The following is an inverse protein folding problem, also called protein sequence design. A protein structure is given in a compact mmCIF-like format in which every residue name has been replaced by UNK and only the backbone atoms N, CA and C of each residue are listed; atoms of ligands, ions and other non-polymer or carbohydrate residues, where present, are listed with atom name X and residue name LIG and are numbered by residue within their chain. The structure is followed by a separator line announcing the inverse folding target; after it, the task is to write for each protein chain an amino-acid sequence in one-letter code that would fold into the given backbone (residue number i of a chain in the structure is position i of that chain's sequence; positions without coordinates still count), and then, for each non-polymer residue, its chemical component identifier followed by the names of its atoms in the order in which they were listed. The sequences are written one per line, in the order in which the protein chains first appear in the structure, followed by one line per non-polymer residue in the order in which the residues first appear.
data_IF_435332754266
#
_entry.id   IF_435332754266
#
_cell.length_a   1.000
_cell.length_b   1.000
_cell.length_c   1.000
_cell.angle_alpha   90.00
_cell.angle_beta   90.00
_cell.angle_gamma   90.00
#
_symmetry.space_group_name_H-M   'P 1'
#
loop_
_entity.id
_entity.type
_entity.pdbx_description
1 polymer ?
#
# COMPACT_ATOMS: atom_id res chain seq x y z
N UNK A 1 -9.81 19.15 29.92
CA UNK A 1 -9.02 18.10 29.50
C UNK A 1 -9.49 17.29 28.27
N UNK A 2 -10.57 17.37 27.66
CA UNK A 2 -11.31 17.01 26.47
C UNK A 2 -10.75 17.81 24.91
N UNK A 3 -10.95 19.15 25.31
CA UNK A 3 -10.14 20.15 24.02
C UNK A 3 -8.75 19.47 23.88
N UNK A 4 -7.95 19.80 24.46
CA UNK A 4 -6.55 18.70 24.44
C UNK A 4 -6.55 17.51 24.15
N UNK A 5 -7.40 16.54 24.53
CA UNK A 5 -7.66 15.22 23.92
C UNK A 5 -7.76 15.33 22.19
N UNK A 6 -9.11 16.27 22.06
CA UNK A 6 -9.46 16.34 20.88
C UNK A 6 -8.28 17.18 20.38
N UNK A 7 -7.57 17.78 20.36
CA UNK A 7 -6.26 18.75 19.77
C UNK A 7 -5.01 17.22 19.42
N UNK A 8 -4.78 16.18 20.23
CA UNK A 8 -3.88 15.42 20.07
C UNK A 8 -4.53 14.64 19.58
N UNK A 9 -5.68 14.20 19.27
CA UNK A 9 -6.27 13.71 18.69
C UNK A 9 -6.30 14.07 16.69
N UNK A 10 -6.28 15.19 16.57
CA UNK A 10 -6.30 15.69 15.39
C UNK A 10 -4.81 15.52 14.92
N UNK A 11 -3.30 16.18 15.48
CA UNK A 11 -2.13 16.10 15.38
C UNK A 11 -1.85 14.93 14.70
N UNK A 12 -2.61 13.40 15.69
CA UNK A 12 -1.86 12.11 15.68
C UNK A 12 -2.30 11.47 13.62
N UNK A 13 -3.71 12.47 13.43
CA UNK A 13 -4.53 11.88 12.67
C UNK A 13 -3.85 12.39 10.96
N UNK A 14 -3.54 13.85 11.47
CA UNK A 14 -2.80 14.61 10.51
C UNK A 14 -1.23 14.02 10.22
N UNK A 15 -0.67 13.69 11.10
CA UNK A 15 0.72 12.80 11.38
C UNK A 15 0.64 11.47 10.16
N UNK A 16 -0.74 10.87 10.67
CA UNK A 16 -0.84 9.69 10.04
C UNK A 16 -0.60 10.09 8.55
N UNK A 17 -1.95 10.95 8.05
CA UNK A 17 -1.62 11.38 6.53
C UNK A 17 -0.76 11.80 5.92
N UNK A 18 0.42 12.38 6.84
CA UNK A 18 2.13 13.01 6.07
C UNK A 18 2.33 11.10 5.98
N UNK A 19 2.13 10.56 6.66
CA UNK A 19 3.44 9.40 6.89
C UNK A 19 2.64 8.20 5.48
N UNK A 20 1.43 8.65 5.30
CA UNK A 20 0.56 7.44 3.77
C UNK A 20 1.17 8.22 2.99
N UNK A 21 1.31 10.02 2.68
CA UNK A 21 1.88 10.31 1.58
C UNK A 21 3.69 9.83 1.66
N UNK A 22 4.40 9.60 2.15
CA UNK A 22 5.59 9.14 2.29
C UNK A 22 5.26 7.31 1.94
N UNK A 23 4.47 6.84 2.10
CA UNK A 23 4.44 5.02 1.82
C UNK A 23 3.78 4.79 0.53
N UNK A 24 3.07 6.06 -0.28
CA UNK A 24 2.55 6.32 -1.57
C UNK A 24 4.07 6.53 -2.43
N UNK A 25 4.73 7.56 -1.67
CA UNK A 25 6.14 7.46 -2.55
C UNK A 25 6.88 6.36 -2.77
N UNK A 26 7.12 5.49 -1.97
CA UNK A 26 7.63 4.08 -2.02
C UNK A 26 6.87 3.50 -2.62
N UNK A 27 5.76 3.06 -3.06
CA UNK A 27 4.90 2.18 -3.84
C UNK A 27 5.68 3.07 -5.39
N UNK A 28 5.47 4.46 -5.38
CA UNK A 28 6.04 4.73 -7.11
C UNK A 28 7.65 4.52 -7.16
N UNK A 29 8.38 4.50 -6.19
CA UNK A 29 9.62 4.54 -6.39
C UNK A 29 10.32 2.55 -6.98
N UNK A 30 8.73 1.60 -5.94
CA UNK A 30 8.81 0.54 -6.23
C UNK A 30 8.44 -0.28 -7.82
N UNK A 31 7.27 0.67 -7.93
CA UNK A 31 6.74 0.30 -9.29
C UNK A 31 7.80 1.07 -10.54
N UNK A 32 8.18 1.79 -10.53
CA UNK A 32 8.95 2.83 -11.65
C UNK A 32 10.33 2.02 -11.39
N UNK A 33 10.81 1.24 -10.39
CA UNK A 33 12.02 0.28 -10.76
C UNK A 33 11.78 -1.13 -11.39
N UNK A 34 10.66 -1.49 -10.76
CA UNK A 34 10.24 -2.86 -11.38
C UNK A 34 10.14 -2.65 -13.39
N UNK A 35 9.68 -1.48 -13.48
CA UNK A 35 9.71 -1.58 -15.26
C UNK A 35 10.75 -0.82 -15.70
N UNK A 36 11.84 -0.21 -15.01
CA UNK A 36 13.36 -0.43 -15.93
C UNK A 36 14.32 -1.32 -15.67
N UNK A 37 13.72 -2.36 -14.42
CA UNK A 37 14.01 -3.75 -14.53
C UNK A 37 13.09 -4.71 -15.89
N UNK A 38 12.25 -4.71 -15.80
CA UNK A 38 11.01 -5.26 -17.11
C UNK A 38 11.96 -4.73 -18.60
N UNK A 39 12.63 -3.77 -18.60
CA UNK A 39 13.36 -3.22 -19.61
C UNK A 39 14.66 -4.05 -20.37
N UNK A 40 15.17 -4.72 -19.45
CA UNK A 40 16.48 -5.44 -19.41
C UNK A 40 16.38 -6.36 -18.61
N UNK A 41 15.54 -7.63 -18.38
CA UNK A 41 15.47 -8.51 -17.19
C UNK A 41 16.34 -9.76 -17.37
N UNK A 42 17.11 -9.98 -18.73
CA UNK A 42 18.49 -10.77 -18.38
C UNK A 42 19.55 -10.03 -18.09
N UNK A 43 19.85 -8.55 -18.12
CA UNK A 43 21.12 -8.48 -17.61
C UNK A 43 21.18 -8.82 -16.17
N UNK A 44 22.27 -9.11 -15.80
CA UNK A 44 22.26 -9.08 -14.70
C UNK A 44 22.94 -8.19 -13.68
N UNK A 45 23.00 -6.98 -14.40
CA UNK A 45 23.26 -5.70 -13.52
C UNK A 45 21.85 -5.38 -12.98
N UNK A 46 20.68 -5.15 -14.19
CA UNK A 46 19.37 -4.77 -13.91
C UNK A 46 19.05 -5.70 -13.15
N UNK A 47 18.97 -7.37 -13.08
CA UNK A 47 18.75 -8.14 -11.87
C UNK A 47 19.14 -7.92 -10.43
N UNK A 48 20.44 -7.41 -10.32
CA UNK A 48 20.80 -7.00 -9.12
C UNK A 48 20.76 -5.39 -8.40
N UNK A 49 20.21 -4.59 -9.56
CA UNK A 49 20.26 -3.16 -9.09
C UNK A 49 18.43 -3.39 -8.41
N UNK A 50 17.64 -3.93 -9.35
CA UNK A 50 16.12 -4.01 -8.75
C UNK A 50 16.10 -5.19 -6.94
N UNK A 51 17.34 -6.34 -7.18
CA UNK A 51 16.73 -6.66 -5.98
C UNK A 51 17.39 -5.82 -4.61
N UNK A 52 18.38 -4.98 -4.92
CA UNK A 52 19.16 -4.18 -4.05
C UNK A 52 18.04 -3.60 -3.70
N UNK A 53 17.08 -2.70 -4.43
CA UNK A 53 16.17 -1.89 -4.84
C UNK A 53 14.70 -2.43 -3.84
N UNK A 54 14.52 -3.87 -4.16
CA UNK A 54 13.79 -4.45 -3.09
C UNK A 54 14.22 -4.54 -1.71
N UNK A 55 15.03 -4.62 -1.21
CA UNK A 55 15.78 -4.33 -0.35
C UNK A 55 15.68 -3.62 0.87
N UNK A 56 15.83 -2.46 -0.32
CA UNK A 56 15.49 -0.73 0.05
C UNK A 56 13.61 -0.26 0.92
N UNK A 57 13.45 -0.60 -0.15
CA UNK A 57 12.16 -0.30 -0.34
C UNK A 57 11.40 -1.30 0.68
N UNK A 58 11.71 -2.61 1.23
CA UNK A 58 10.97 -3.43 2.22
C UNK A 58 11.57 -2.64 3.59
N UNK A 59 12.68 -1.89 4.16
CA UNK A 59 13.06 -1.44 4.91
C UNK A 59 12.13 -0.29 5.22
N UNK A 60 11.98 0.75 3.98
CA UNK A 60 11.01 1.89 3.86
C UNK A 60 9.60 1.34 4.20
N UNK A 61 8.80 0.29 3.73
CA UNK A 61 7.74 -0.18 4.16
C UNK A 61 7.45 -0.43 5.55
N UNK A 62 8.58 -1.24 5.99
CA UNK A 62 8.33 -1.58 7.24
C UNK A 62 8.65 -0.22 8.16
N UNK A 63 9.47 0.63 7.79
CA UNK A 63 9.44 1.84 8.44
C UNK A 63 8.48 2.68 8.93
N UNK A 64 7.87 2.69 7.17
CA UNK A 64 6.39 3.88 7.66
C UNK A 64 5.32 2.27 8.27
N UNK A 65 5.89 1.38 8.16
CA UNK A 65 4.34 0.49 8.80
C UNK A 65 4.79 0.27 10.32
N UNK A 66 6.06 0.78 10.78
CA UNK A 66 6.14 1.19 12.21
C UNK A 66 5.83 2.64 12.91
N UNK A 67 6.00 3.23 12.42
CA UNK A 67 5.56 4.84 12.44
C UNK A 67 3.94 4.76 12.55
N UNK A 68 3.47 4.28 11.42
CA UNK A 68 1.64 3.91 11.80
C UNK A 68 1.35 3.50 12.45
N UNK A 69 1.73 2.14 13.67
CA UNK A 69 1.80 1.62 14.51
C UNK A 69 1.68 2.74 15.97
N UNK A 70 2.92 3.21 15.36
CA UNK A 70 3.03 4.11 17.14
C UNK A 70 1.58 5.47 16.90
N UNK A 71 1.22 5.98 15.72
CA UNK A 71 0.26 6.71 15.87
C UNK A 71 -1.38 5.61 16.06
N UNK A 72 -1.04 4.73 15.90
CA UNK A 72 -2.44 3.68 15.91
C UNK A 72 -2.55 4.14 17.85
N UNK A 73 -1.48 2.91 18.19
CA UNK A 73 -1.54 2.89 19.73
C UNK A 73 -1.86 4.21 20.66
N UNK A 74 -1.27 5.34 19.95
CA UNK A 74 -1.50 6.22 20.94
C UNK A 74 -2.95 6.86 20.42
N UNK A 75 -3.68 7.00 19.12
CA UNK A 75 -4.95 7.11 19.12
C UNK A 75 -5.96 5.86 19.87
N UNK A 76 -5.35 4.40 19.89
CA UNK A 76 -6.07 3.86 20.72
C UNK A 76 -6.46 4.20 21.84
N UNK A 77 -5.27 5.04 22.93
CA UNK A 77 -5.79 5.76 24.05
C UNK A 77 -6.72 6.80 24.33
N UNK A 78 -6.86 7.46 23.28
CA UNK A 78 -7.79 8.50 23.18
C UNK A 78 -9.11 9.35 22.48
N UNK A 79 -9.02 7.94 21.21
CA UNK A 79 -10.24 7.68 19.88
C UNK A 79 -9.71 6.51 19.50
N UNK A 80 -10.69 5.16 20.13
CA UNK A 80 -10.36 4.03 19.47
C UNK A 80 -11.10 3.73 17.92
N UNK A 81 -12.11 4.50 17.84
CA UNK A 81 -12.62 4.67 16.66
C UNK A 81 -11.57 4.97 15.22
N UNK A 82 -11.14 6.18 15.67
CA UNK A 82 -10.26 6.40 14.83
C UNK A 82 -8.65 5.44 14.32
N UNK A 83 -8.63 4.93 15.56
CA UNK A 83 -7.17 3.85 15.50
C UNK A 83 -7.75 2.25 14.81
N UNK A 84 -9.41 2.27 15.24
CA UNK A 84 -9.79 1.15 14.15
C UNK A 84 -9.94 1.68 12.55
N UNK A 85 -9.74 2.56 12.24
CA UNK A 85 -9.56 3.09 10.44
C UNK A 85 -8.31 2.98 10.14
N UNK A 86 -7.48 3.66 11.29
CA UNK A 86 -6.34 3.46 10.83
C UNK A 86 -5.51 2.08 11.17
N UNK A 87 -6.44 0.53 11.34
CA UNK A 87 -6.06 -0.05 11.34
C UNK A 87 -6.20 -1.30 9.83
N UNK A 88 -7.57 -0.87 9.93
CA UNK A 88 -8.06 -1.39 8.30
C UNK A 88 -7.82 -0.95 7.63
N UNK A 89 -7.17 0.63 7.46
CA UNK A 89 -6.12 0.68 6.13
C UNK A 89 -4.47 -0.14 6.31
N UNK A 90 -3.89 -0.69 7.60
CA UNK A 90 -2.71 -0.97 7.56
C UNK A 90 -3.30 -2.35 7.19
N UNK A 91 -4.43 -3.12 7.21
CA UNK A 91 -4.88 -4.33 6.59
C UNK A 91 -4.45 -4.37 4.96
N UNK A 92 -5.28 -3.35 4.55
CA UNK A 92 -5.97 -3.32 3.03
C UNK A 92 -4.15 -2.45 2.42
N UNK A 93 -3.21 -2.26 3.16
CA UNK A 93 -1.69 -1.73 2.46
C UNK A 93 -1.48 -3.16 2.62
N UNK A 94 -1.79 -3.84 3.47
CA UNK A 94 -0.65 -5.65 3.52
C UNK A 94 -1.00 -6.33 2.74
N UNK A 95 -2.21 -6.40 2.15
CA UNK A 95 -3.14 -6.90 1.11
C UNK A 95 -2.24 -6.23 -0.43
N UNK A 96 -2.52 -5.15 0.11
CA UNK A 96 -2.15 -4.34 -1.82
C UNK A 96 -0.86 -4.83 -2.14
N UNK A 97 -0.05 -4.52 -0.59
CA UNK A 97 1.75 -4.61 -0.80
C UNK A 97 1.98 -6.34 -1.04
N UNK A 98 1.39 -7.36 -0.83
CA UNK A 98 1.62 -8.53 -1.51
C UNK A 98 1.04 -9.02 -2.88
N UNK A 99 -0.52 -8.12 -2.95
CA UNK A 99 -0.83 -8.37 -4.39
C UNK A 99 -0.05 -7.66 -5.76
N UNK A 100 0.70 -6.40 -5.32
CA UNK A 100 1.21 -5.73 -5.79
C UNK A 100 2.81 -6.75 -5.84
N UNK A 101 3.20 -7.50 -5.49
CA UNK A 101 4.17 -8.26 -5.80
C UNK A 101 4.04 -9.50 -7.07
N UNK A 102 2.36 -10.09 -6.34
CA UNK A 102 2.06 -10.68 -7.27
C UNK A 102 1.76 -10.37 -8.86
N UNK A 103 1.31 -9.52 -8.94
CA UNK A 103 1.29 -8.84 -10.14
C UNK A 103 2.66 -8.71 -10.63
N UNK A 104 3.57 -7.65 -10.53
CA UNK A 104 5.15 -7.92 -10.63
C UNK A 104 5.93 -9.26 -11.49
N UNK A 105 5.36 -10.18 -9.98
CA UNK A 105 5.68 -11.72 -10.58
C UNK A 105 5.29 -12.00 -11.81
N UNK A 106 3.89 -12.10 -12.22
CA UNK A 106 3.04 -12.57 -13.04
C UNK A 106 3.46 -11.58 -14.51
N UNK A 107 3.46 -10.66 -13.93
CA UNK A 107 4.06 -9.34 -15.54
C UNK A 107 5.63 -10.16 -15.74
N UNK A 108 6.46 -10.39 -14.92
CA UNK A 108 7.86 -11.36 -15.74
C UNK A 108 7.99 -12.43 -16.09
N UNK A 109 6.62 -13.20 -15.61
CA UNK A 109 6.34 -14.58 -16.11
C UNK A 109 5.86 -14.59 -17.45
N UNK A 110 5.09 -13.75 -18.05
CA UNK A 110 4.21 -13.04 -18.85
C UNK A 110 5.92 -12.52 -20.12
N UNK A 111 6.30 -11.76 -19.34
CA UNK A 111 7.35 -11.17 -20.26
C UNK A 111 8.00 -12.52 -21.04
N UNK A 112 8.91 -13.47 -19.70
CA UNK A 112 9.31 -14.49 -20.10
C UNK A 112 8.97 -15.27 -21.22
N UNK A 113 7.64 -15.60 -20.95
CA UNK A 113 7.00 -16.28 -21.77
C UNK A 113 6.60 -15.91 -23.40
N UNK A 114 6.33 -15.18 -23.43
CA UNK A 114 6.71 -13.49 -24.30
C UNK A 114 8.20 -14.50 -25.36
N UNK A 115 9.25 -14.01 -24.93
CA UNK A 115 10.27 -14.05 -25.42
C UNK A 115 10.47 -15.56 -25.63
N UNK A 116 10.45 -16.82 -24.84
CA UNK A 116 10.26 -18.36 -24.82
C UNK A 116 9.75 -18.74 -26.41
N UNK A 117 8.49 -18.23 -26.60
CA UNK A 117 7.80 -18.26 -27.73
C UNK A 117 7.93 -17.64 -29.21
N UNK A 118 8.60 -16.14 -28.73
CA UNK A 118 9.80 -15.71 -30.20
C UNK A 118 10.48 -16.62 -30.73
N UNK A 119 11.36 -17.15 -29.58
CA UNK A 119 12.72 -17.93 -29.95
C UNK A 119 12.17 -19.51 -30.44
N UNK A 120 11.06 -19.93 -30.11
CA UNK A 120 10.36 -21.02 -30.59
C UNK A 120 10.07 -20.87 -32.17
N UNK A 121 9.12 -19.55 -32.10
CA UNK A 121 8.92 -19.49 -34.09
C UNK A 121 10.22 -19.13 -34.57
N UNK A 122 11.31 -18.00 -34.04
CA UNK A 122 12.03 -17.83 -34.75
C UNK A 122 13.25 -19.53 -35.12
N UNK A 123 13.26 -20.38 -34.43
CA UNK A 123 13.64 -21.57 -34.54
C UNK A 123 12.70 -22.53 -35.56
N UNK A 124 11.58 -22.68 -35.73
CA UNK A 124 10.39 -23.20 -36.53
C UNK A 124 11.12 -22.88 -38.24
N UNK A 125 10.98 -21.33 -37.97
CA UNK A 125 10.73 -20.71 -39.23
C UNK A 125 12.46 -21.52 -39.83
N UNK A 126 13.18 -20.86 -39.38
CA UNK A 126 14.65 -21.41 -39.35
C UNK A 126 14.40 -23.00 -40.21
N UNK A 127 14.37 -23.68 -39.36
CA UNK A 127 14.10 -25.22 -39.45
C UNK A 127 13.50 -25.35 -40.95
N UNK A 128 11.88 -24.71 -41.26
CA UNK A 128 10.91 -25.06 -42.09
C UNK A 128 11.90 -24.25 -43.68
N UNK A 129 12.29 -23.22 -43.45
CA UNK A 129 13.39 -22.77 -44.27
C UNK A 129 14.65 -23.46 -44.82
N UNK A 130 15.18 -24.16 -44.05
CA UNK A 130 15.98 -25.21 -43.93
C UNK A 130 15.38 -26.42 -45.22
N UNK A 131 14.42 -26.91 -44.76
CA UNK A 131 13.78 -28.32 -45.69
C UNK A 131 13.11 -27.52 -46.87
N UNK A 132 12.95 -26.56 -47.13
CA UNK A 132 12.71 -25.73 -48.22
C UNK A 132 14.20 -25.90 -49.72
N UNK A 133 15.23 -25.38 -48.93
CA UNK A 133 16.18 -25.29 -49.16
C UNK A 133 17.19 -26.74 -49.60
N UNK A 134 16.47 -27.55 -49.07
CA UNK A 134 17.62 -28.72 -49.21
C UNK A 134 16.22 -29.68 -50.81
N UNK A 135 15.61 -28.78 -51.09
CA UNK A 135 14.76 -29.15 -52.26
C UNK A 135 14.34 -30.24 -52.73
N UNK A 136 14.19 -31.46 -51.70
CA UNK A 136 12.91 -32.62 -51.58
C UNK A 136 13.78 -34.22 -52.44
N UNK A 137 15.17 -33.82 -53.04
CA UNK A 137 16.13 -34.56 -53.65
C UNK A 137 16.76 -35.35 -52.09
N UNK A 138 15.47 -36.15 -51.25
CA UNK A 138 16.37 -36.97 -50.16
C UNK A 138 17.02 -38.01 -50.61
N UNK A 139 17.77 -37.85 -51.54
CA UNK A 139 19.09 -38.96 -51.57
C UNK A 139 20.39 -39.19 -51.15
N UNK A 140 20.28 -37.54 -50.98
CA UNK A 140 22.18 -37.19 -50.38
C UNK A 140 22.01 -36.33 -49.29
N UNK A 141 20.57 -36.20 -48.11
CA UNK A 141 20.53 -35.57 -47.15
C UNK A 141 20.97 -36.58 -45.91
N UNK A 142 21.92 -36.36 -44.95
CA UNK A 142 22.27 -37.25 -43.84
C UNK A 142 21.32 -37.00 -42.65
N UNK A 143 20.39 -36.64 -43.18
CA UNK A 143 19.12 -36.31 -41.36
C UNK A 143 18.23 -36.47 -41.74
N UNK A 144 17.38 -36.67 -40.70
CA UNK A 144 16.16 -37.58 -40.74
C UNK A 144 14.71 -36.45 -41.06
N UNK A 145 14.24 -36.66 -41.67
CA UNK A 145 12.95 -35.85 -41.91
C UNK A 145 11.76 -36.19 -41.02
N UNK A 146 11.53 -36.01 -39.44
CA UNK A 146 10.33 -37.15 -39.08
C UNK A 146 8.64 -36.14 -39.32
N UNK A 147 8.51 -36.67 -39.99
CA UNK A 147 7.15 -36.32 -40.14
C UNK A 147 6.10 -36.71 -38.98
N UNK A 148 5.81 -35.86 -38.43
CA UNK A 148 4.70 -35.55 -37.13
C UNK A 148 4.70 -34.86 -35.85
N UNK A 149 3.99 -33.62 -36.10
CA UNK A 149 4.26 -32.89 -34.49
C UNK A 149 2.64 -33.21 -33.91
N UNK A 150 2.74 -33.65 -33.35
CA UNK A 150 1.63 -33.32 -32.12
C UNK A 150 1.48 -31.80 -31.82
N UNK A 151 0.18 -31.23 -32.07
CA UNK A 151 -0.48 -30.23 -32.00
C UNK A 151 0.18 -29.56 -30.18
N UNK A 152 1.28 -28.53 -30.05
CA UNK A 152 1.84 -28.14 -28.62
C UNK A 152 0.76 -27.01 -28.93
N UNK A 153 -0.13 -27.43 -27.83
CA UNK A 153 -1.07 -25.95 -27.37
C UNK A 153 -0.48 -25.17 -27.43
N UNK A 154 0.65 -24.01 -27.80
CA UNK A 154 1.61 -23.02 -27.38
C UNK A 154 0.77 -21.46 -27.14
N UNK A 155 1.47 -21.42 -25.76
CA UNK A 155 0.40 -20.16 -24.92
C UNK A 155 -0.17 -20.58 -23.82
N UNK A 156 -0.61 -21.71 -23.80
CA UNK A 156 -1.03 -22.02 -22.51
C UNK A 156 -0.69 -21.37 -20.97
N UNK A 157 0.58 -21.46 -21.32
CA UNK A 157 0.82 -21.13 -20.24
C UNK A 157 0.71 -19.34 -19.83
N UNK A 158 1.12 -18.97 -20.61
CA UNK A 158 1.01 -17.41 -21.18
C UNK A 158 -0.73 -17.23 -20.93
N UNK A 159 -1.90 -17.45 -21.30
CA UNK A 159 -3.03 -17.55 -21.32
C UNK A 159 -3.59 -17.51 -19.48
N UNK A 160 -2.89 -18.18 -18.67
CA UNK A 160 -3.32 -18.77 -17.55
C UNK A 160 -2.46 -17.47 -16.85
N UNK A 161 -1.16 -17.07 -16.90
CA UNK A 161 -0.65 -16.01 -16.63
C UNK A 161 -1.33 -14.69 -16.82
N UNK A 162 -1.58 -14.33 -17.79
CA UNK A 162 -2.27 -13.43 -18.53
C UNK A 162 -3.72 -13.17 -17.64
N UNK A 163 -4.59 -14.11 -17.12
CA UNK A 163 -5.67 -14.73 -16.58
C UNK A 163 -5.83 -14.14 -14.98
N UNK A 164 -4.63 -14.66 -14.59
CA UNK A 164 -4.40 -14.64 -13.18
C UNK A 164 -3.87 -13.15 -12.89
N UNK A 165 -3.30 -12.15 -13.86
CA UNK A 165 -3.06 -10.98 -14.06
C UNK A 165 -3.76 -10.04 -13.88
N UNK A 166 -5.03 -10.05 -14.69
CA UNK A 166 -6.22 -9.22 -14.66
C UNK A 166 -7.28 -9.43 -13.61
N UNK A 167 -6.83 -10.86 -12.76
CA UNK A 167 -8.02 -11.11 -11.99
C UNK A 167 -6.91 -9.67 -10.78
N UNK A 168 -5.68 -10.28 -10.81
CA UNK A 168 -4.75 -9.66 -9.68
C UNK A 168 -5.02 -8.11 -10.31
N UNK A 169 -4.97 -7.84 -10.86
CA UNK A 169 -5.50 -6.33 -11.15
C UNK A 169 -6.90 -5.65 -10.82
N UNK A 170 -7.83 -6.21 -11.05
CA UNK A 170 -9.11 -6.35 -10.34
C UNK A 170 -9.22 -5.82 -8.90
N UNK A 171 -8.69 -7.12 -8.38
CA UNK A 171 -8.46 -6.69 -7.15
C UNK A 171 -7.55 -5.67 -6.35
N UNK A 172 -6.49 -5.24 -6.85
CA UNK A 172 -5.30 -4.03 -6.85
C UNK A 172 -6.06 -2.37 -7.28
N UNK A 173 -7.40 -2.39 -7.91
CA UNK A 173 -7.85 -1.39 -7.85
C UNK A 173 -9.11 -1.33 -6.74
N UNK A 174 -9.86 -2.86 -6.37
CA UNK A 174 -10.73 -2.97 -5.33
C UNK A 174 -10.16 -2.27 -4.18
N UNK A 175 -8.94 -2.83 -3.73
CA UNK A 175 -7.90 -2.53 -2.03
C UNK A 175 -7.77 -1.01 -2.50
N UNK A 176 -7.07 -0.39 -3.29
CA UNK A 176 -7.05 1.31 -4.00
C UNK A 176 -8.11 1.88 -2.94
N UNK A 177 -9.40 1.13 -3.61
CA UNK A 177 -10.74 1.97 -3.57
C UNK A 177 -11.11 2.27 -1.96
N UNK A 178 -10.47 0.96 -1.77
CA UNK A 178 -11.14 0.64 0.12
C UNK A 178 -9.95 1.59 0.88
N UNK A 179 -9.06 1.49 0.27
CA UNK A 179 -7.59 2.30 1.11
C UNK A 179 -8.29 4.14 0.94
N UNK A 180 -8.66 4.49 -0.01
CA UNK A 180 -8.94 5.89 -0.48
C UNK A 180 -10.35 6.27 0.28
N UNK A 181 -10.90 5.18 0.67
CA UNK A 181 -12.33 5.50 1.13
C UNK A 181 -12.15 5.55 2.43
N UNK A 182 -11.15 4.96 3.29
CA UNK A 182 -10.87 5.50 4.73
C UNK A 182 -10.21 6.60 4.89
N UNK A 183 -9.27 6.78 4.04
CA UNK A 183 -8.50 8.21 4.01
C UNK A 183 -9.17 8.94 3.99
N UNK A 184 -10.51 9.27 3.18
CA UNK A 184 -11.45 10.30 2.94
C UNK A 184 -12.08 10.29 4.83
N UNK A 185 -12.84 9.03 4.91
CA UNK A 185 -13.11 9.02 6.53
C UNK A 185 -12.17 9.86 7.66
N UNK A 186 -11.08 9.40 7.02
CA UNK A 186 -10.23 10.13 8.09
C UNK A 186 -9.96 11.54 8.07
N UNK A 187 -10.43 12.10 6.89
CA UNK A 187 -9.98 13.66 6.17
C UNK A 187 -11.29 14.14 6.87
N UNK A 188 -12.10 13.81 6.59
CA UNK A 188 -13.48 14.42 7.25
C UNK A 188 -13.80 14.48 8.94
N UNK A 189 -13.07 13.38 9.73
CA UNK A 189 -12.49 13.38 10.78
C UNK A 189 -11.61 14.66 11.58
N UNK A 190 -10.83 15.09 11.02
CA UNK A 190 -9.93 15.77 10.86
C UNK A 190 -10.46 17.18 10.84
N UNK A 191 -11.30 17.41 9.65
CA UNK A 191 -12.08 19.01 9.44
C UNK A 191 -13.06 18.78 10.56
N UNK A 192 -14.10 17.66 10.77
CA UNK A 192 -15.31 17.65 12.03
C UNK A 192 -14.54 17.80 13.26
N UNK A 193 -13.45 17.30 13.50
CA UNK A 193 -12.52 17.50 14.78
C UNK A 193 -12.41 19.07 15.44
N UNK A 194 -11.99 19.87 14.13
CA UNK A 194 -11.31 20.77 14.05
C UNK A 194 -12.03 22.09 14.24
N UNK A 195 -13.34 22.07 13.39
CA UNK A 195 -14.59 22.71 13.68
C UNK A 195 -15.29 22.92 15.14
N UNK A 196 -15.24 21.48 15.73
CA UNK A 196 -15.95 21.18 16.98
C UNK A 196 -15.19 22.00 18.35
N UNK A 197 -13.38 22.07 17.75
CA UNK A 197 -12.26 22.44 19.27
C UNK A 197 -12.59 23.85 18.70
N UNK A 198 -12.37 24.89 17.37
CA UNK A 198 -12.54 26.01 17.30
C UNK A 198 -13.72 26.58 18.00
N UNK A 199 -15.48 25.93 18.04
CA UNK A 199 -16.42 26.70 18.63
C UNK A 199 -16.22 25.72 20.23
N UNK A 200 -15.70 25.18 20.44
CA UNK A 200 -15.60 25.20 21.89
C UNK A 200 -14.68 26.17 22.79
N UNK A 201 -13.59 26.44 21.95
CA UNK A 201 -12.73 27.69 22.41
C UNK A 201 -13.28 28.91 22.16
N UNK A 202 -13.79 29.05 21.63
CA UNK A 202 -14.69 30.55 21.30
C UNK A 202 -15.69 30.55 22.31
N UNK A 203 -16.38 29.68 22.67
CA UNK A 203 -17.54 29.22 23.77
C UNK A 203 -16.52 29.56 24.56
N UNK A 204 -15.67 29.06 25.12
CA UNK A 204 -14.62 28.97 26.73
C UNK A 204 -14.10 30.22 26.44
N UNK A 205 -14.13 31.37 25.48
CA UNK A 205 -13.82 32.47 25.12
C UNK A 205 -14.25 34.05 25.47
N UNK A 206 -15.78 33.37 25.26
CA UNK A 206 -16.87 34.65 25.89
C UNK A 206 -17.41 34.15 26.94
N UNK A 207 -17.04 32.58 27.55
CA UNK A 207 -17.43 32.49 29.07
C UNK A 207 -16.70 32.13 29.99
N UNK A 208 -15.98 33.20 30.55
CA UNK A 208 -14.61 32.39 31.19
C UNK A 208 -15.32 32.33 32.37
N UNK A 209 -14.83 31.02 33.03
CA UNK A 209 -15.37 29.82 34.02
C UNK A 209 -14.82 31.27 35.43
N UNK A 210 -15.45 32.12 35.93
CA UNK A 210 -15.65 32.82 37.46
C UNK A 210 -15.20 31.56 38.10
N UNK A 211 -13.47 32.04 39.08
CA UNK A 211 -12.96 30.99 39.98
C UNK A 211 -14.19 31.25 41.75
N UNK A 212 -15.04 30.36 41.48
CA UNK A 212 -15.74 30.18 42.88
C UNK A 212 -15.03 31.01 44.06
N UNK A 213 -14.75 32.05 44.66
CA UNK A 213 -14.63 32.43 45.98
C UNK A 213 -15.08 31.34 46.89
N UNK A 214 -14.24 30.68 47.33
CA UNK A 214 -14.31 29.67 48.70
C UNK A 214 -14.79 30.87 49.44
N UNK A 215 -16.26 31.07 49.90
CA UNK A 215 -16.53 31.63 51.49
C UNK A 215 -16.49 30.67 52.59
N UNK A 216 -15.27 31.65 53.22
CA UNK A 216 -14.90 30.82 54.27
C UNK A 216 -15.97 31.35 55.39
N UNK A 217 -16.27 29.90 55.92
CA UNK A 217 -17.05 29.68 56.69
C UNK A 217 -17.14 30.87 58.44
N UNK A 218 -17.71 31.30 58.26
CA UNK A 218 -18.66 32.60 59.04
C UNK A 218 -18.53 32.12 60.49
N UNK A 219 -17.86 32.16 61.36
CA UNK A 219 -17.84 31.42 62.88
C UNK A 219 -18.81 32.19 63.55
N UNK A 220 -19.73 31.58 63.99
CA UNK A 220 -20.27 32.51 65.12
C UNK A 220 -19.99 32.87 66.19
N UNK A 221 -19.80 34.32 66.28
CA UNK A 221 -19.47 34.31 67.57
C UNK A 221 -20.38 34.08 68.97
N UNK A 222 -19.70 33.43 69.98
CA UNK A 222 -19.99 33.16 71.38
C UNK A 222 -20.29 34.44 71.95
N UNK A 223 -21.72 34.85 72.00
CA UNK A 223 -22.07 35.81 73.28
C UNK A 223 -21.82 35.03 74.31
N UNK A 224 -20.92 35.34 75.42
CA UNK A 224 -21.22 34.21 76.83
C UNK A 224 -21.52 35.86 77.65
N UNK A 225 -23.05 35.77 78.38
CA UNK A 225 -22.77 36.95 79.42
C UNK A 225 -22.19 36.56 80.19
N UNK A 226 -21.97 38.01 81.12
CA UNK A 226 -22.04 38.33 82.27
C UNK A 226 -23.11 37.97 83.41
N UNK A 227 -23.17 37.13 84.09
CA UNK A 227 -24.01 37.33 85.13
C UNK A 227 -23.53 37.06 86.29
N UNK A 228 -23.78 38.19 87.38
CA UNK A 228 -23.08 37.94 88.68
C UNK A 228 -22.72 36.34 89.69
#
# INVERSE_FOLDING_TARGET
MQSEQTKKAIHLLEKFVEIQSERISIYKLFESSFKEFLSNPHQKTSIINYQRLCQGVTLSFKEVSDNIREVEDDLTKINPAHAHLIRRIQNHEKEKLQNTVKLQKLEQLISQENVRIQKEEESEILLRSHQLECGNDHHHCHHSHEEGQEEVIRGEKRTIYEKEFQEAKTLHVEIIESINECLEEIRYAIEESRELYLEQKEYESENPIVPQTVEEPHNPVQEDGLYL
#
